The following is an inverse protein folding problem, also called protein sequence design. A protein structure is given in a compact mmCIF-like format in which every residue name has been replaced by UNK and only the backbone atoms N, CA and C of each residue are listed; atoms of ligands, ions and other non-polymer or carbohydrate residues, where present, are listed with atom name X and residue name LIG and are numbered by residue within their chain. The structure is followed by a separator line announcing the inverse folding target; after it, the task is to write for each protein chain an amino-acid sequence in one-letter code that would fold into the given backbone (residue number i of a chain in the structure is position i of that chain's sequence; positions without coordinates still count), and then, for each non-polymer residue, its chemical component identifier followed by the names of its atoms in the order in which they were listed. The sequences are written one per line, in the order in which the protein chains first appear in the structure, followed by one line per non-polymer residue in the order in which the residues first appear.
data_IF_754736455005
#
_entry.id   IF_754736455005
#
_cell.length_a   1.000
_cell.length_b   1.000
_cell.length_c   1.000
_cell.angle_alpha   90.00
_cell.angle_beta   90.00
_cell.angle_gamma   90.00
#
_symmetry.space_group_name_H-M   'P 1'
#
loop_
_entity.id
_entity.type
_entity.pdbx_description
1 polymer ?
#
# COMPACT_ATOMS: atom_id res chain seq x y z
N UNK A 1 3.91 -36.36 -2.13
CA UNK A 1 4.06 -34.92 -2.85
C UNK A 1 2.95 -34.55 -3.32
N UNK A 2 2.87 -33.34 -3.71
CA UNK A 2 2.14 -32.64 -5.11
C UNK A 2 2.40 -31.23 -4.73
N UNK A 3 3.16 -31.20 -5.91
CA UNK A 3 3.22 -29.71 -6.79
C UNK A 3 2.35 -29.24 -6.87
N UNK A 4 1.69 -27.91 -5.88
CA UNK A 4 0.53 -26.87 -6.23
C UNK A 4 1.62 -25.86 -7.35
N UNK A 5 0.93 -25.93 -8.80
CA UNK A 5 1.27 -24.39 -9.44
C UNK A 5 0.02 -24.10 -9.21
N UNK A 6 -0.35 -22.49 -9.00
CA UNK A 6 -1.52 -21.36 -8.75
C UNK A 6 -0.83 -20.47 -9.96
N UNK A 7 -0.70 -20.76 -11.40
CA UNK A 7 -1.19 -19.37 -11.81
C UNK A 7 -2.26 -18.48 -11.84
N UNK A 8 -2.10 -17.51 -10.94
CA UNK A 8 -3.39 -16.85 -10.82
C UNK A 8 -2.82 -15.58 -10.96
N UNK A 9 -3.19 -14.94 -11.65
CA UNK A 9 -2.83 -13.32 -12.15
C UNK A 9 -4.07 -12.69 -11.38
N UNK A 10 -3.21 -11.38 -10.63
CA UNK A 10 -4.50 -10.53 -10.16
C UNK A 10 -4.39 -9.24 -10.90
N UNK A 11 -5.57 -9.23 -11.46
CA UNK A 11 -5.76 -7.76 -12.26
C UNK A 11 -6.08 -6.43 -11.59
N UNK A 12 -5.31 -5.41 -12.05
CA UNK A 12 -5.80 -3.81 -11.47
C UNK A 12 -6.94 -3.28 -11.78
N UNK A 13 -7.55 -2.29 -11.08
CA UNK A 13 -9.05 -2.07 -11.84
C UNK A 13 -8.33 -0.38 -10.79
N UNK A 14 -7.99 1.08 -11.28
CA UNK A 14 -9.21 1.90 -12.45
C UNK A 14 -8.37 3.02 -12.32
N UNK A 15 -9.12 3.87 -13.36
CA UNK A 15 -8.09 4.97 -13.84
C UNK A 15 -8.08 6.28 -13.18
N UNK A 16 -6.97 7.20 -12.99
CA UNK A 16 -6.52 8.49 -12.37
C UNK A 16 -5.98 9.20 -13.72
N UNK A 17 -6.68 10.52 -13.39
CA UNK A 17 -5.93 10.67 -14.94
C UNK A 17 -4.48 11.47 -13.94
N UNK A 18 -3.18 11.50 -14.59
CA UNK A 18 -1.76 12.05 -14.09
C UNK A 18 -1.92 13.60 -14.34
N UNK A 19 -1.89 14.68 -13.91
CA UNK A 19 -1.71 15.64 -13.92
C UNK A 19 -0.04 16.07 -13.05
N UNK A 20 1.00 16.59 -14.15
CA UNK A 20 2.39 16.74 -13.72
C UNK A 20 2.56 18.02 -13.53
N UNK A 21 2.90 18.58 -12.43
CA UNK A 21 3.37 19.71 -12.22
C UNK A 21 4.61 20.11 -11.93
N UNK A 22 5.06 20.40 -12.50
CA UNK A 22 6.97 20.74 -12.67
C UNK A 22 7.22 21.92 -11.86
N UNK A 23 8.17 21.65 -11.12
CA UNK A 23 8.48 23.03 -10.28
C UNK A 23 10.14 22.70 -9.71
N UNK A 24 10.87 23.86 -9.40
CA UNK A 24 12.12 23.16 -9.05
C UNK A 24 12.63 22.62 -7.59
N UNK A 25 14.20 22.13 -7.96
CA UNK A 25 14.56 21.17 -7.64
C UNK A 25 15.12 21.00 -6.28
N UNK A 26 14.62 21.87 -5.13
CA UNK A 26 14.57 22.08 -3.88
C UNK A 26 13.96 21.02 -2.99
N UNK A 27 13.00 20.32 -3.24
CA UNK A 27 12.16 19.83 -2.13
C UNK A 27 12.04 18.54 -2.56
N UNK A 28 13.47 17.66 -2.34
CA UNK A 28 13.26 16.43 -2.17
C UNK A 28 14.11 16.25 -1.04
N UNK A 29 13.32 15.18 -0.22
CA UNK A 29 13.29 14.52 0.94
C UNK A 29 13.83 12.75 0.97
N UNK A 30 14.83 12.00 1.68
CA UNK A 30 15.45 10.58 1.76
C UNK A 30 14.06 9.97 2.39
N UNK A 31 13.88 8.96 1.62
CA UNK A 31 12.83 7.63 2.76
C UNK A 31 13.81 7.26 3.82
N UNK A 32 13.37 6.49 4.55
CA UNK A 32 13.63 5.84 5.73
C UNK A 32 15.24 4.86 5.19
N UNK A 33 16.05 5.41 5.67
CA UNK A 33 16.85 4.18 5.05
C UNK A 33 17.47 2.82 5.50
N UNK A 34 16.43 2.65 6.82
CA UNK A 34 16.36 1.43 7.01
C UNK A 34 15.77 0.45 5.81
N UNK A 35 14.58 0.85 5.87
CA UNK A 35 13.93 0.36 4.96
C UNK A 35 13.83 0.35 3.07
N UNK A 36 14.27 1.35 2.94
CA UNK A 36 14.58 2.10 1.32
C UNK A 36 15.55 2.99 1.34
N UNK A 37 16.51 2.47 1.01
CA UNK A 37 18.03 3.43 0.99
C UNK A 37 18.17 3.66 -0.14
N UNK A 38 18.29 4.93 -0.70
CA UNK A 38 18.44 5.37 -2.28
C UNK A 38 17.23 6.64 -2.70
N UNK A 39 16.18 5.98 -2.01
CA UNK A 39 15.33 6.86 -2.69
C UNK A 39 14.74 8.33 -1.93
N UNK A 40 14.21 8.59 -2.59
CA UNK A 40 14.07 9.94 -2.49
C UNK A 40 12.33 10.29 -2.90
N UNK A 41 11.30 11.31 -1.68
CA UNK A 41 10.62 11.53 -1.84
C UNK A 41 10.44 13.57 -2.17
N UNK A 42 9.13 13.56 -2.69
CA UNK A 42 8.45 15.02 -2.49
C UNK A 42 7.88 15.35 -1.38
N UNK A 43 6.30 15.68 -1.55
CA UNK A 43 5.09 15.63 -1.22
C UNK A 43 4.58 14.10 -0.79
N UNK A 44 4.99 13.55 -1.12
CA UNK A 44 4.49 12.05 -0.28
C UNK A 44 4.74 12.17 1.32
N UNK A 45 4.38 11.33 2.15
CA UNK A 45 3.80 11.42 3.63
C UNK A 45 5.55 10.98 3.63
N UNK A 46 5.50 9.40 3.54
CA UNK A 46 6.73 8.51 3.91
C UNK A 46 7.35 7.47 2.46
N UNK A 47 6.64 7.55 1.31
CA UNK A 47 6.90 6.61 0.53
C UNK A 47 6.65 6.88 -0.82
N UNK A 48 6.94 6.98 -1.73
CA UNK A 48 6.43 7.31 -3.17
C UNK A 48 4.90 6.60 -3.74
N UNK A 49 4.52 5.14 -3.66
CA UNK A 49 4.11 4.34 -3.77
C UNK A 49 3.25 3.50 -2.14
N UNK A 50 2.00 3.60 -2.32
CA UNK A 50 0.85 2.54 -1.53
C UNK A 50 -0.20 1.83 -1.83
N UNK A 51 -0.25 1.21 -1.69
CA UNK A 51 -0.56 -0.45 -2.53
C UNK A 51 -1.69 -0.88 -1.38
N UNK A 52 -2.73 -0.88 -2.15
CA UNK A 52 -4.08 -1.52 -1.20
C UNK A 52 -4.23 -2.72 -2.16
N UNK A 53 -5.40 -3.68 -1.68
CA UNK A 53 -6.15 -4.76 -2.00
C UNK A 53 -7.27 -4.41 -1.49
N UNK A 54 -8.60 -4.52 -3.18
CA UNK A 54 -9.84 -4.47 -3.39
C UNK A 54 -10.17 -5.51 -2.01
N UNK A 55 -9.99 -6.35 -2.05
CA UNK A 55 -10.50 -7.25 -0.70
C UNK A 55 -10.61 -6.97 0.22
N UNK A 56 -8.92 -6.30 1.01
CA UNK A 56 -8.93 -5.66 2.31
C UNK A 56 -9.90 -4.61 2.03
N UNK A 57 -10.24 -3.83 1.14
CA UNK A 57 -11.45 -2.72 1.39
C UNK A 57 -12.34 -3.13 1.51
N UNK A 58 -12.72 -4.38 0.82
CA UNK A 58 -14.21 -5.10 1.34
C UNK A 58 -14.54 -5.63 2.43
N UNK A 59 -13.34 -6.09 3.32
CA UNK A 59 -13.21 -7.11 4.12
C UNK A 59 -13.57 -5.35 5.30
N UNK A 60 -12.68 -4.29 5.22
CA UNK A 60 -12.92 -3.57 6.00
C UNK A 60 -14.33 -3.19 6.27
N UNK A 61 -14.90 -2.78 4.71
CA UNK A 61 -16.37 -2.48 4.90
C UNK A 61 -17.67 -3.24 5.31
N UNK A 62 -17.20 -4.03 4.79
CA UNK A 62 -18.37 -5.77 5.79
C UNK A 62 -18.36 -5.20 7.28
N UNK A 63 -18.13 -4.85 8.04
CA UNK A 63 -17.10 -4.47 9.36
C UNK A 63 -18.04 -2.51 9.83
N UNK A 64 -18.05 -2.13 8.81
CA UNK A 64 -18.24 -0.63 8.99
C UNK A 64 -19.97 -0.43 8.67
N UNK A 65 -20.27 0.51 9.48
CA UNK A 65 -21.90 1.11 9.37
C UNK A 65 -22.05 1.21 8.32
N UNK A 66 -21.16 2.26 7.65
CA UNK A 66 -21.14 3.47 6.80
C UNK A 66 -19.86 2.40 5.84
N UNK A 67 -19.95 2.38 4.47
CA UNK A 67 -18.85 1.66 3.97
C UNK A 67 -17.94 3.27 3.58
N UNK A 68 -16.77 2.84 3.69
CA UNK A 68 -15.87 4.04 2.79
C UNK A 68 -15.21 3.89 1.11
N UNK A 69 -15.35 4.48 0.38
CA UNK A 69 -14.32 4.71 -0.72
C UNK A 69 -12.95 4.47 -0.52
N UNK A 70 -12.63 3.97 -1.24
CA UNK A 70 -11.24 3.74 -1.33
C UNK A 70 -9.94 4.61 -1.03
N UNK A 71 -10.51 5.75 -1.79
CA UNK A 71 -10.23 7.84 -2.28
C UNK A 71 -9.52 8.36 -0.59
N UNK A 72 -10.54 7.83 0.99
CA UNK A 72 -10.06 7.87 1.74
C UNK A 72 -8.55 6.94 1.81
N UNK A 73 -8.36 6.17 1.72
CA UNK A 73 -7.17 5.79 1.63
C UNK A 73 -5.77 6.03 1.08
N UNK A 74 -5.73 6.79 -0.04
CA UNK A 74 -5.33 7.46 -1.14
C UNK A 74 -4.17 6.32 -2.02
N UNK A 75 -4.71 5.56 -2.29
CA UNK A 75 -3.50 4.62 -2.73
C UNK A 75 -3.04 5.04 -3.85
N UNK A 76 -1.87 4.13 -4.55
CA UNK A 76 -1.26 4.55 -5.83
C UNK A 76 -2.00 3.44 -6.56
N UNK A 77 -1.93 2.64 -6.19
CA UNK A 77 -2.17 1.27 -6.98
C UNK A 77 -3.34 0.22 -5.88
N UNK A 78 -4.38 -0.15 -7.10
CA UNK A 78 -5.55 -1.15 -6.18
C UNK A 78 -5.58 -2.32 -7.12
N UNK A 79 -5.40 -3.33 -6.34
CA UNK A 79 -5.10 -4.73 -6.83
C UNK A 79 -6.37 -5.42 -6.50
N UNK A 80 -7.03 -6.05 -7.21
CA UNK A 80 -7.84 -6.76 -7.27
C UNK A 80 -7.90 -8.56 -7.90
N UNK A 81 -8.43 -9.25 -7.54
CA UNK A 81 -7.83 -10.92 -7.56
C UNK A 81 -7.56 -11.01 -6.51
N UNK A 82 -7.07 -10.43 -5.47
CA UNK A 82 -6.34 -11.59 -3.95
C UNK A 82 -7.12 -11.55 -2.57
N UNK A 83 -6.48 -12.63 -1.82
CA UNK A 83 -7.31 -12.57 -0.39
C UNK A 83 -7.40 -11.32 0.58
N UNK A 84 -8.04 -11.43 1.42
CA UNK A 84 -8.15 -9.78 2.08
C UNK A 84 -6.65 -9.75 3.13
N UNK A 85 -5.73 -9.07 2.90
CA UNK A 85 -4.81 -8.24 3.54
C UNK A 85 -3.33 -8.96 3.09
N UNK A 86 -3.44 -10.12 2.08
CA UNK A 86 -2.58 -10.71 1.63
C UNK A 86 -1.46 -9.66 1.14
N UNK A 87 -1.16 -8.62 0.73
CA UNK A 87 0.00 -7.33 0.19
C UNK A 87 0.38 -7.21 1.47
N UNK A 88 -0.28 -7.68 2.39
CA UNK A 88 0.90 -7.08 3.64
C UNK A 88 2.30 -7.82 3.56
N UNK A 89 2.18 -9.03 3.25
CA UNK A 89 2.83 -10.23 2.86
C UNK A 89 3.88 -10.04 1.39
N UNK A 90 3.70 -8.93 0.56
CA UNK A 90 4.33 -8.89 -0.73
C UNK A 90 5.57 -8.23 -0.71
N UNK A 91 6.83 -8.94 -0.50
CA UNK A 91 8.23 -8.44 -0.82
C UNK A 91 8.55 -7.72 -2.19
N UNK A 92 8.21 -8.57 -2.94
CA UNK A 92 8.51 -8.09 -4.56
C UNK A 92 7.70 -8.61 -5.57
N UNK A 93 7.24 -7.33 -6.10
CA UNK A 93 6.18 -7.71 -6.57
C UNK A 93 6.49 -7.27 -8.19
N UNK A 94 5.94 -7.45 -9.68
CA UNK A 94 6.12 -7.18 -10.78
C UNK A 94 4.84 -6.69 -11.16
N UNK A 95 4.99 -5.44 -11.90
CA UNK A 95 3.63 -4.62 -12.52
C UNK A 95 3.85 -4.57 -13.75
N UNK A 96 3.34 -5.09 -15.10
CA UNK A 96 4.19 -4.75 -16.15
C UNK A 96 5.46 -5.05 -16.59
N UNK A 97 6.67 -3.92 -16.39
CA UNK A 97 7.85 -4.29 -16.84
C UNK A 97 8.44 -3.47 -15.29
N UNK A 98 7.90 -2.75 -14.40
CA UNK A 98 8.22 -2.43 -13.24
C UNK A 98 8.33 -3.36 -12.10
N UNK A 99 9.29 -3.66 -11.21
CA UNK A 99 9.34 -4.30 -9.95
C UNK A 99 9.15 -3.14 -9.04
N UNK A 100 8.78 -3.89 -8.18
CA UNK A 100 8.18 -2.72 -6.94
C UNK A 100 8.81 -3.80 -5.48
N UNK A 101 9.34 -3.05 -4.68
CA UNK A 101 9.24 -3.80 -3.33
C UNK A 101 8.77 -2.87 -2.19
N UNK A 102 8.46 -3.81 -1.29
CA UNK A 102 7.72 -3.64 0.03
C UNK A 102 8.52 -2.69 1.20
N UNK A 103 8.24 -1.46 1.11
CA UNK A 103 9.01 -1.42 2.82
C UNK A 103 8.86 -1.29 3.85
N UNK A 104 7.21 -0.83 3.86
CA UNK A 104 6.53 -1.08 5.94
C UNK A 104 4.68 -1.17 5.76
N UNK A 105 4.32 -1.75 6.34
CA UNK A 105 3.46 -1.62 6.57
C UNK A 105 2.49 -0.14 6.78
N UNK A 106 1.78 0.38 6.06
CA UNK A 106 0.91 1.98 6.02
C UNK A 106 0.25 1.77 7.47
N UNK A 107 1.09 2.55 7.94
CA UNK A 107 0.45 2.75 9.59
C UNK A 107 -0.45 4.03 9.10
N UNK A 108 -1.90 3.64 9.81
CA UNK A 108 -2.75 5.06 9.19
C UNK A 108 -2.89 6.44 10.55
N UNK A 109 -2.88 7.89 10.15
CA UNK A 109 -3.32 8.82 10.84
C UNK A 109 -4.75 8.97 10.36
N UNK A 110 -5.23 10.12 11.17
CA UNK A 110 -6.42 10.36 11.28
C UNK A 110 -7.39 10.60 9.92
N UNK A 111 -6.66 11.12 8.87
CA UNK A 111 -7.39 11.21 7.50
C UNK A 111 -8.04 10.22 7.05
N UNK A 112 -7.87 9.31 7.13
CA UNK A 112 -8.99 8.87 6.70
C UNK A 112 -10.33 8.36 7.15
N UNK A 113 -10.43 9.23 8.35
CA UNK A 113 -11.65 9.61 9.19
C UNK A 113 -12.31 11.03 8.69
N UNK A 114 -11.90 11.48 7.47
CA UNK A 114 -12.03 12.44 7.26
C UNK A 114 -13.25 12.58 6.22
N UNK A 115 -14.86 13.06 6.62
CA UNK A 115 -15.14 13.01 5.02
C UNK A 115 -14.75 13.64 4.02
N UNK A 116 -14.43 13.52 2.74
CA UNK A 116 -13.89 13.88 1.22
C UNK A 116 -14.68 14.91 0.78
N UNK A 117 -16.31 14.40 0.95
CA UNK A 117 -17.02 15.22 0.42
C UNK A 117 -17.78 16.37 1.37
N UNK A 118 -17.75 16.21 2.59
CA UNK A 118 -18.40 17.06 3.40
C UNK A 118 -17.29 17.85 4.07
N UNK A 119 -16.13 17.46 4.22
CA UNK A 119 -14.59 17.80 5.37
C UNK A 119 -14.55 17.30 6.91
N UNK A 120 -16.45 16.60 6.94
CA UNK A 120 -16.26 16.38 8.51
C UNK A 120 -15.71 14.99 8.87
N UNK A 121 -15.16 15.41 10.11
CA UNK A 121 -14.68 14.28 10.86
C UNK A 121 -15.45 13.73 11.50
N UNK A 122 -14.72 12.01 11.58
CA UNK A 122 -15.38 10.89 12.26
C UNK A 122 -14.25 10.37 12.90
N UNK A 123 -14.71 8.72 13.37
CA UNK A 123 -13.59 8.21 14.15
C UNK A 123 -13.28 7.22 12.77
N UNK A 124 -14.35 6.85 12.44
CA UNK A 124 -14.18 5.76 11.06
C UNK A 124 -13.61 5.96 10.28
N UNK A 125 -12.53 5.05 9.35
CA UNK A 125 -12.63 3.61 9.55
C UNK A 125 -11.70 3.49 10.67
N UNK A 126 -11.37 4.14 11.52
CA UNK A 126 -9.99 4.04 12.65
C UNK A 126 -10.17 2.87 13.94
N UNK A 127 -11.59 2.95 13.96
CA UNK A 127 -12.07 2.15 15.32
C UNK A 127 -12.16 1.20 14.89
N UNK A 128 -12.93 0.74 13.64
CA UNK A 128 -13.28 -0.43 13.32
C UNK A 128 -11.84 -1.23 13.10
N UNK A 129 -10.77 -0.15 12.12
CA UNK A 129 -9.48 -0.98 12.23
C UNK A 129 -8.92 -1.16 13.21
N UNK A 130 -8.85 -0.49 14.73
CA UNK A 130 -8.55 -1.09 15.80
C UNK A 130 -8.26 -2.33 16.00
N UNK A 131 -9.48 -2.72 16.08
CA UNK A 131 -10.32 -3.84 16.38
C UNK A 131 -9.80 -5.11 15.70
N UNK A 132 -8.82 -5.16 14.17
CA UNK A 132 -8.58 -6.19 13.97
C UNK A 132 -6.99 -5.99 13.19
N UNK A 133 -6.51 -4.89 13.36
CA UNK A 133 -5.73 -4.22 12.49
C UNK A 133 -4.74 -3.55 12.89
N UNK A 134 -4.61 -3.58 14.65
CA UNK A 134 -3.73 -2.47 15.07
C UNK A 134 -2.29 -3.85 15.39
N UNK A 135 -0.93 -2.96 15.81
CA UNK A 135 0.03 -3.48 16.26
C UNK A 135 0.10 -4.59 17.23
N UNK A 136 -1.08 -4.80 17.95
CA UNK A 136 -1.13 -5.40 19.10
C UNK A 136 -1.29 -6.74 18.42
N UNK A 137 -2.50 -6.66 17.12
CA UNK A 137 -2.83 -8.16 16.60
C UNK A 137 -2.72 -8.47 15.73
N UNK A 138 -1.80 -7.78 14.61
CA UNK A 138 -0.59 -8.17 14.30
C UNK A 138 0.72 -8.58 14.22
N UNK A 139 0.51 -8.58 15.96
CA UNK A 139 2.27 -8.65 16.60
C UNK A 139 3.12 -8.21 15.40
N UNK A 140 3.79 -7.42 15.15
CA UNK A 140 4.85 -6.27 14.75
C UNK A 140 5.93 -6.56 15.42
N UNK A 141 6.86 -6.32 14.89
CA UNK A 141 8.21 -6.35 15.97
C UNK A 141 8.88 -5.21 16.77
N UNK A 142 7.73 -3.70 16.84
CA UNK A 142 8.11 -2.97 17.30
C UNK A 142 7.04 -3.38 18.52
N UNK A 143 7.19 -2.52 20.16
CA UNK A 143 6.56 -2.38 21.17
C UNK A 143 4.91 -1.73 20.86
N UNK A 144 3.75 -2.28 21.09
CA UNK A 144 2.44 -1.93 20.45
C UNK A 144 2.30 -0.53 20.74
N UNK A 145 1.88 0.13 19.92
CA UNK A 145 1.76 1.58 20.18
C UNK A 145 0.09 2.34 20.30
N UNK A 146 -0.73 1.00 19.45
CA UNK A 146 -2.11 1.70 19.39
C UNK A 146 -1.68 2.14 17.65
N UNK A 147 -1.17 1.87 17.23
CA UNK A 147 -1.17 1.72 15.91
C UNK A 147 -1.96 0.87 14.95
N UNK A 148 -2.76 1.35 13.66
CA UNK A 148 -3.63 0.68 12.80
C UNK A 148 -2.80 0.79 11.40
N UNK A 149 -2.94 -0.53 11.07
CA UNK A 149 -2.39 -0.47 9.34
C UNK A 149 -3.55 -1.22 8.30
N UNK A 150 -2.98 -0.61 6.94
CA UNK A 150 -4.10 -1.16 6.05
C UNK A 150 -3.19 -0.59 4.63
N UNK A 151 -2.96 -1.40 4.49
CA UNK A 151 -2.36 -0.77 2.58
C UNK A 151 -0.01 -1.36 3.19
N UNK A 152 -0.07 -1.39 1.98
CA UNK A 152 1.66 -1.51 1.82
C UNK A 152 2.40 -0.76 1.41
N UNK A 153 3.26 -0.26 1.97
CA UNK A 153 3.91 1.03 1.38
C UNK A 153 5.21 0.37 0.29
N UNK A 154 5.25 0.82 -0.69
CA UNK A 154 6.46 0.74 -1.79
C UNK A 154 7.31 1.39 -2.48
N UNK A 155 8.42 0.94 -2.76
CA UNK A 155 9.11 2.02 -3.83
C UNK A 155 8.70 1.29 -4.96
N UNK A 156 9.57 1.60 -6.30
CA UNK A 156 9.59 1.15 -7.57
C UNK A 156 11.27 1.30 -7.45
N UNK A 157 11.81 -0.30 -7.56
CA UNK A 157 12.82 -0.28 -7.88
C UNK A 157 13.88 -0.43 -8.95
N UNK A 158 13.12 0.12 -10.19
CA UNK A 158 13.30 0.36 -11.52
C UNK A 158 14.20 1.81 -11.20
N UNK A 159 13.07 2.80 -10.31
CA UNK A 159 13.17 3.99 -10.39
C UNK A 159 14.86 4.80 -10.38
N UNK A 160 15.68 4.02 -9.65
CA UNK A 160 16.49 4.19 -9.40
C UNK A 160 17.66 3.80 -10.63
N UNK A 161 17.54 3.30 -12.02
CA UNK A 161 17.93 2.91 -12.82
C UNK A 161 18.09 4.23 -13.46
N UNK A 162 19.08 4.52 -14.48
CA UNK A 162 19.24 5.80 -15.29
C UNK A 162 17.91 5.78 -16.57
N UNK A 163 16.97 4.14 -16.91
CA UNK A 163 16.66 3.73 -17.90
C UNK A 163 15.69 4.59 -17.85
N UNK A 164 14.90 4.59 -18.88
CA UNK A 164 13.72 5.46 -19.35
C UNK A 164 12.27 4.96 -18.66
N UNK A 165 11.59 5.50 -17.48
CA UNK A 165 10.44 5.41 -16.84
C UNK A 165 9.65 4.34 -17.67
N UNK A 166 9.30 3.31 -17.14
CA UNK A 166 8.22 2.26 -17.82
C UNK A 166 6.93 2.71 -17.29
N UNK A 167 6.14 2.71 -17.79
CA UNK A 167 4.38 2.80 -17.34
C UNK A 167 3.88 1.67 -17.24
N UNK A 168 2.85 1.85 -15.97
CA UNK A 168 1.92 0.85 -15.70
C UNK A 168 0.49 1.24 -16.06
N UNK A 169 -0.60 -0.04 -16.27
CA UNK A 169 -1.75 -0.04 -16.84
C UNK A 169 -2.95 -0.18 -16.45
N UNK A 170 -3.72 0.47 -15.77
CA UNK A 170 -4.69 -0.63 -15.56
C UNK A 170 -4.83 -1.81 -16.41
N UNK A 171 -5.19 -3.12 -15.97
CA UNK A 171 -5.15 -4.10 -16.34
C UNK A 171 -4.33 -5.27 -16.25
N UNK A 172 -2.81 -4.14 -16.43
CA UNK A 172 -1.96 -5.20 -16.17
C UNK A 172 -1.84 -6.51 -14.81
N UNK A 173 -0.95 -7.28 -15.22
CA UNK A 173 -1.53 -8.62 -14.27
C UNK A 173 -0.19 -8.34 -12.70
N UNK A 174 -0.73 -8.13 -11.67
CA UNK A 174 0.65 -8.33 -10.59
C UNK A 174 1.32 -9.90 -10.32
N UNK A 175 2.69 -9.55 -10.66
CA UNK A 175 3.11 -11.15 -9.97
C UNK A 175 3.84 -11.03 -8.75
N UNK A 176 3.65 -11.73 -8.39
CA UNK A 176 4.23 -11.44 -6.26
C UNK A 176 5.29 -12.66 -6.78
N UNK A 177 6.79 -11.70 -6.61
CA UNK A 177 7.82 -11.96 -6.80
C UNK A 177 8.63 -12.67 -5.68
N UNK A 178 8.45 -12.19 -4.66
CA UNK A 178 8.54 -12.56 -3.11
C UNK A 178 7.67 -12.72 -2.22
N UNK A 179 7.32 -13.38 -1.17
CA UNK A 179 6.80 -13.01 0.01
C UNK A 179 7.35 -13.21 1.52
N UNK A 180 7.26 -12.53 2.41
CA UNK A 180 7.54 -12.34 3.28
C UNK A 180 6.58 -13.52 4.70
N UNK A 181 7.30 -14.27 5.49
CA UNK A 181 6.40 -15.47 6.04
C UNK A 181 5.82 -14.70 7.19
N UNK A 182 5.91 -13.41 8.01
CA UNK A 182 4.79 -13.06 8.69
C UNK A 182 5.47 -11.62 8.48
N UNK A 183 4.30 -11.11 9.56
CA UNK A 183 4.24 -9.75 9.81
C UNK A 183 5.02 -9.27 10.68
N UNK A 184 6.13 -10.33 11.24
CA UNK A 184 7.47 -9.35 11.92
C UNK A 184 8.67 -9.44 11.13
N UNK A 185 8.00 -9.99 10.01
CA UNK A 185 9.07 -9.92 8.80
C UNK A 185 8.96 -8.82 7.63
N UNK A 186 7.50 -8.52 7.50
CA UNK A 186 6.97 -7.33 6.97
C UNK A 186 7.20 -6.37 8.49
N UNK A 187 8.39 -5.76 7.11
CA UNK A 187 8.88 -4.10 8.09
C UNK A 187 7.96 -3.06 8.37
N UNK A 188 7.99 -3.03 9.29
CA UNK A 188 6.59 -1.97 10.24
C UNK A 188 7.37 -0.84 11.36
#
# INVERSE_FOLDING_TARGET
MPHFFLNGGCIFKDSFHSFLFAHAVSESRPTDPNYAPGYKIKFNDVYPFLLISQKSLDTLNEQLKEPVSINRFRPNILVDGSEPFCEDLWKDIKIGENTFRSTELCYRCKVPTINQETAEAGSEPSETLMKFRSDKILKTNKKPQGRIYFGQNLVCVDSLSQEKRKTIKVGDPVYVIKMVSSYVDASV
#
